data_IF_095975688144
#
_entry.id   IF_095975688144
#
_cell.length_a   1.000
_cell.length_b   1.000
_cell.length_c   1.000
_cell.angle_alpha   90.00
_cell.angle_beta   90.00
_cell.angle_gamma   90.00
#
_symmetry.space_group_name_H-M   'P 1'
#
loop_
_entity.id
_entity.type
_entity.pdbx_description
1 polymer ?
#
# COMPACT_ATOMS: atom_id res chain seq x y z
N UNK A 1 -2.03 9.99 20.98
CA UNK A 1 -1.29 10.15 20.24
C UNK A 1 -1.42 9.27 19.02
N UNK A 2 -1.37 9.92 17.94
CA UNK A 2 -1.25 9.05 16.92
C UNK A 2 -0.55 8.98 16.54
N UNK A 3 0.79 7.92 15.91
CA UNK A 3 1.64 7.85 15.55
C UNK A 3 1.59 8.03 13.58
N UNK A 4 2.70 8.10 13.24
CA UNK A 4 3.12 8.34 12.00
C UNK A 4 2.74 7.35 10.80
N UNK A 5 2.82 6.18 11.57
CA UNK A 5 2.65 4.66 11.09
C UNK A 5 0.85 4.45 11.06
N UNK A 6 0.67 4.94 12.14
CA UNK A 6 -0.58 4.63 12.08
C UNK A 6 -1.55 4.91 11.06
N UNK A 7 -0.93 6.34 11.05
CA UNK A 7 -2.10 7.17 9.83
C UNK A 7 -0.99 7.12 8.72
N UNK A 8 -0.03 6.48 8.71
CA UNK A 8 -0.10 5.79 6.91
C UNK A 8 -0.64 4.61 7.00
N UNK A 9 -1.52 3.61 7.75
CA UNK A 9 -1.82 2.60 7.52
C UNK A 9 -3.80 2.27 7.44
N UNK A 10 -3.61 3.27 8.05
CA UNK A 10 -5.24 4.48 8.30
C UNK A 10 -5.67 4.82 6.71
N UNK A 11 -4.84 5.65 6.51
CA UNK A 11 -5.00 6.51 4.86
C UNK A 11 -5.10 5.03 3.83
N UNK A 12 -4.12 3.99 4.31
CA UNK A 12 -4.38 3.03 2.70
C UNK A 12 -5.53 2.29 3.09
N UNK A 13 -6.17 2.21 4.08
CA UNK A 13 -7.41 1.44 5.07
C UNK A 13 -8.89 2.29 4.09
N UNK A 14 -8.26 3.60 4.29
CA UNK A 14 -9.46 4.13 4.43
C UNK A 14 -9.06 5.46 3.20
N UNK A 15 -8.98 5.04 2.32
CA UNK A 15 -8.42 6.15 1.01
C UNK A 15 -9.51 7.09 0.79
N UNK A 16 -10.78 6.68 0.95
CA UNK A 16 -11.66 7.59 0.50
C UNK A 16 -11.97 8.49 1.47
N UNK A 17 -11.39 8.34 2.68
CA UNK A 17 -11.44 9.58 3.55
C UNK A 17 -10.54 10.51 3.74
N UNK A 18 -9.66 10.13 2.75
CA UNK A 18 -8.54 10.82 2.25
C UNK A 18 -8.10 11.66 0.88
N UNK A 19 -9.72 11.73 0.46
CA UNK A 19 -9.48 12.10 -0.79
C UNK A 19 -9.34 11.50 -2.18
N UNK A 20 -9.22 9.65 -1.91
CA UNK A 20 -8.93 8.63 -2.92
C UNK A 20 -7.18 8.45 -3.00
N UNK A 21 -7.08 7.45 -3.72
CA UNK A 21 -5.95 6.80 -3.47
C UNK A 21 -4.79 7.74 -3.97
N UNK A 22 -5.38 8.38 -5.00
CA UNK A 22 -3.98 9.80 -5.75
C UNK A 22 -3.62 10.52 -4.15
N UNK A 23 -4.49 11.03 -3.58
CA UNK A 23 -3.89 12.13 -2.29
C UNK A 23 -3.60 11.05 -1.71
N UNK A 24 -3.83 9.87 -1.03
CA UNK A 24 -2.94 8.99 -0.27
C UNK A 24 -1.58 8.80 -1.06
N UNK A 25 -1.05 8.59 -1.91
CA UNK A 25 0.20 7.80 -2.34
C UNK A 25 0.78 9.35 -2.68
N UNK A 26 0.28 10.51 -3.21
CA UNK A 26 1.32 11.43 -3.18
C UNK A 26 1.63 12.48 -1.66
N UNK A 27 0.40 12.03 -0.75
CA UNK A 27 0.87 12.76 0.61
C UNK A 27 1.81 11.63 1.59
N UNK A 28 1.92 9.78 1.30
CA UNK A 28 2.59 9.05 1.63
C UNK A 28 3.76 9.22 1.54
N UNK A 29 4.12 9.61 0.22
CA UNK A 29 5.88 9.65 -0.58
C UNK A 29 6.49 10.45 0.05
N UNK A 30 5.98 11.69 0.44
CA UNK A 30 6.41 12.46 1.67
C UNK A 30 7.17 12.13 2.95
N UNK A 31 7.10 10.83 3.16
CA UNK A 31 6.63 10.98 4.92
C UNK A 31 8.41 10.10 5.14
N UNK A 32 8.90 10.26 5.70
CA UNK A 32 10.23 10.26 6.22
C UNK A 32 10.53 9.63 7.66
N UNK A 33 11.47 9.04 8.11
CA UNK A 33 11.74 8.27 9.77
C UNK A 33 10.89 7.24 9.81
N UNK A 34 10.53 6.48 9.02
CA UNK A 34 8.83 5.83 9.64
C UNK A 34 9.61 4.17 10.03
N UNK A 35 8.84 4.03 11.33
CA UNK A 35 9.08 2.99 12.16
C UNK A 35 8.80 1.89 11.69
N UNK A 36 9.28 0.82 10.71
CA UNK A 36 9.00 -0.25 10.15
C UNK A 36 8.30 -1.18 11.84
N UNK A 37 9.33 -1.47 12.97
CA UNK A 37 9.34 -2.35 13.82
C UNK A 37 7.26 -1.55 14.10
N UNK A 38 7.09 -0.26 14.19
CA UNK A 38 5.84 -0.11 14.88
C UNK A 38 4.95 -0.04 13.37
N UNK A 39 4.95 0.05 12.01
CA UNK A 39 4.19 -0.81 10.99
C UNK A 39 3.94 -1.71 11.29
N UNK A 40 4.72 -2.69 11.44
CA UNK A 40 4.31 -4.34 11.56
C UNK A 40 3.74 -4.60 12.46
N UNK A 41 4.14 -4.09 13.79
CA UNK A 41 2.93 -4.30 15.03
C UNK A 41 1.74 -3.68 15.19
N UNK A 42 1.39 -3.34 14.24
CA UNK A 42 0.24 -2.48 14.04
C UNK A 42 -0.80 -2.95 12.90
N UNK A 43 0.04 -3.94 12.08
CA UNK A 43 -0.49 -4.93 11.13
C UNK A 43 -0.98 -6.42 11.98
N UNK A 44 -0.02 -6.74 13.10
CA UNK A 44 -0.34 -7.71 13.17
C UNK A 44 -1.52 -7.86 13.92
N UNK A 45 -1.60 -6.16 14.91
CA UNK A 45 -2.30 -5.71 15.81
C UNK A 45 -3.60 -6.22 15.19
N UNK A 46 -4.15 -5.71 13.51
CA UNK A 46 -5.58 -5.49 12.74
C UNK A 46 -5.60 -7.16 12.49
N UNK A 47 -4.72 -8.18 12.49
CA UNK A 47 -5.04 -9.48 12.07
C UNK A 47 -5.92 -9.96 10.91
N UNK A 48 -5.24 -8.94 9.72
CA UNK A 48 -6.23 -8.27 8.92
C UNK A 48 -5.29 -8.57 7.73
N UNK A 49 -5.52 -9.73 7.11
CA UNK A 49 -4.40 -10.02 5.75
C UNK A 49 -4.75 -9.39 4.73
N UNK A 50 -5.92 -8.82 4.11
CA UNK A 50 -5.92 -7.82 3.20
C UNK A 50 -5.18 -6.55 3.38
N UNK A 51 -5.63 -6.23 4.05
CA UNK A 51 -4.95 -4.57 5.14
C UNK A 51 -3.37 -4.91 4.81
N UNK A 52 -2.93 -5.92 5.56
CA UNK A 52 -1.33 -6.28 5.76
C UNK A 52 -0.67 -6.48 4.22
N UNK A 53 -1.53 -6.91 3.03
CA UNK A 53 -0.85 -6.92 1.98
C UNK A 53 -1.35 -6.05 1.44
N UNK A 54 -2.24 -5.29 1.19
CA UNK A 54 -2.49 -3.53 1.23
C UNK A 54 -1.05 -2.90 0.99
N UNK A 55 -1.24 -2.95 2.46
CA UNK A 55 0.04 -2.03 3.03
C UNK A 55 0.92 -2.07 2.36
N UNK A 56 1.85 -3.62 2.35
CA UNK A 56 2.82 -4.13 1.74
C UNK A 56 2.79 -3.60 0.16
N UNK A 57 1.65 -3.94 -0.40
CA UNK A 57 1.90 -3.20 -1.56
C UNK A 57 1.95 -1.91 -2.09
N UNK A 58 1.55 -0.69 -1.32
CA UNK A 58 1.85 0.57 -1.40
C UNK A 58 3.27 0.66 -0.67
N UNK A 59 4.00 0.13 -0.04
CA UNK A 59 5.55 0.46 0.52
C UNK A 59 6.32 -0.19 -0.52
N UNK A 60 5.49 -1.06 -1.07
CA UNK A 60 6.29 -1.48 -2.17
C UNK A 60 6.74 -0.26 -2.73
N UNK A 61 5.32 0.64 -3.83
CA UNK A 61 5.88 1.67 -4.61
C UNK A 61 6.25 2.82 -4.23
N UNK A 62 5.80 3.25 -2.82
CA UNK A 62 6.40 4.22 -2.22
C UNK A 62 7.94 4.20 -1.77
N UNK A 63 8.56 2.82 -1.77
CA UNK A 63 10.21 2.70 -1.90
C UNK A 63 10.42 2.93 -2.77
N UNK A 64 9.90 2.43 -4.34
CA UNK A 64 10.53 2.71 -5.52
C UNK A 64 10.62 4.16 -5.74
N UNK A 65 9.07 5.18 -5.40
CA UNK A 65 9.28 6.25 -5.94
C UNK A 65 10.17 7.11 -4.80
N UNK A 66 10.47 7.15 -3.82
CA UNK A 66 10.60 8.01 -2.77
C UNK A 66 11.72 7.17 -2.37
N UNK A 67 13.21 7.61 -2.30
CA UNK A 67 14.44 7.53 -1.76
C UNK A 67 14.22 7.41 0.21
N UNK A 68 13.20 8.25 0.32
CA UNK A 68 13.00 8.42 1.98
C UNK A 68 12.81 7.34 2.49
N UNK A 69 11.29 6.88 1.85
CA UNK A 69 10.75 5.64 2.26
C UNK A 69 11.70 4.39 2.03
N UNK A 70 12.29 4.45 1.08
CA UNK A 70 13.47 3.35 1.03
C UNK A 70 14.47 3.22 2.01
N UNK A 71 15.13 4.57 2.37
CA UNK A 71 16.15 4.64 3.56
C UNK A 71 15.15 4.17 4.95
N UNK A 72 14.05 4.03 5.15
CA UNK A 72 13.11 4.15 6.39
C UNK A 72 12.90 2.64 6.27
N UNK A 73 13.05 2.02 5.52
CA UNK A 73 12.28 0.52 5.16
C UNK A 73 13.11 -0.31 4.35
N UNK A 74 14.06 -1.10 4.59
CA UNK A 74 14.61 -1.85 4.19
C UNK A 74 14.51 -3.22 3.20
N UNK A 75 15.43 -4.00 2.79
CA UNK A 75 14.49 -4.88 2.07
C UNK A 75 14.33 -6.24 2.72
N UNK A 76 14.95 -6.04 3.92
CA UNK A 76 15.03 -7.05 4.88
C UNK A 76 14.17 -7.01 6.06
N UNK A 77 13.61 -5.94 6.16
CA UNK A 77 12.32 -5.38 6.60
C UNK A 77 11.04 -5.83 6.03
N UNK A 78 11.44 -5.30 4.78
CA UNK A 78 9.74 -5.80 3.52
C UNK A 78 9.77 -7.71 3.61
N UNK A 79 10.68 -7.96 3.60
CA UNK A 79 10.73 -9.59 3.56
C UNK A 79 10.06 -10.23 4.84
N UNK A 80 10.64 -9.74 5.38
CA UNK A 80 9.83 -9.93 7.29
C UNK A 80 8.31 -9.61 7.12
N UNK A 81 8.12 -9.02 6.59
CA UNK A 81 6.28 -8.73 6.29
C UNK A 81 5.81 -9.34 5.64
N UNK A 82 6.68 -9.98 4.84
CA UNK A 82 6.19 -10.78 3.59
C UNK A 82 5.75 -12.07 4.53
N UNK A 83 6.63 -12.71 5.08
CA UNK A 83 6.67 -13.78 5.83
C UNK A 83 5.55 -14.05 6.30
N UNK A 84 4.48 -12.70 7.04
CA UNK A 84 3.14 -12.99 7.27
C UNK A 84 2.36 -12.73 6.41
N UNK A 85 2.07 -13.30 5.19
CA UNK A 85 1.62 -13.47 4.27
C UNK A 85 0.87 -14.48 3.89
N UNK A 86 -0.28 -15.43 3.88
CA UNK A 86 -1.13 -16.47 3.90
C UNK A 86 -1.70 -16.45 2.21
N UNK A 87 -1.95 -17.69 2.59
CA UNK A 87 -2.55 -18.34 1.01
C UNK A 87 -4.33 -18.04 1.26
N UNK A 88 -5.55 -17.54 0.52
CA UNK A 88 -4.86 -17.74 -1.09
C UNK A 88 -4.51 -16.10 -1.72
N UNK A 89 -4.66 -15.94 -3.03
CA UNK A 89 -4.42 -14.44 -3.80
C UNK A 89 -5.36 -13.96 -3.16
N UNK A 90 -5.38 -11.95 -3.23
CA UNK A 90 -6.74 -11.54 -3.05
C UNK A 90 -6.61 -10.46 -4.07
N UNK A 91 -7.95 -9.72 -4.88
CA UNK A 91 -7.43 -8.59 -5.53
C UNK A 91 -7.28 -7.35 -4.29
N UNK A 92 -6.76 -6.87 -4.60
CA UNK A 92 -6.59 -4.92 -4.17
C UNK A 92 -7.62 -3.96 -3.46
N UNK A 93 -8.74 -4.35 -3.98
CA UNK A 93 -9.73 -3.91 -3.67
C UNK A 93 -10.97 -5.24 -3.20
N UNK A 94 -11.63 -4.76 -2.25
CA UNK A 94 -12.80 -5.91 -2.11
C UNK A 94 -14.04 -5.58 -2.54
N UNK A 95 -14.45 -4.69 -3.03
CA UNK A 95 -15.49 -4.20 -3.99
C UNK A 95 -15.62 -4.07 -5.43
N UNK A 96 -15.98 -4.70 -6.20
CA UNK A 96 -15.32 -4.64 -7.49
C UNK A 96 -16.69 -3.48 -8.17
N UNK A 97 -18.09 -3.28 -7.07
CA UNK A 97 -19.12 -2.89 -7.75
C UNK A 97 -19.44 -1.85 -7.69
N UNK A 98 -18.37 -0.73 -6.60
CA UNK A 98 -18.63 0.84 -6.37
C UNK A 98 -17.38 1.12 -6.12
N UNK A 99 -16.52 1.02 -6.84
CA UNK A 99 -15.16 1.91 -7.05
C UNK A 99 -14.87 2.32 -8.29
N UNK A 100 -14.98 3.84 -8.42
CA UNK A 100 -14.90 4.69 -9.92
C UNK A 100 -13.74 4.12 -10.78
N UNK A 101 -13.07 3.65 -9.80
CA UNK A 101 -11.41 3.44 -10.51
C UNK A 101 -11.77 1.84 -11.68
N UNK A 102 -12.79 1.33 -11.48
CA UNK A 102 -12.88 -0.18 -12.62
C UNK A 102 -13.71 -0.11 -13.25
N UNK A 103 -14.41 1.62 -13.74
CA UNK A 103 -15.18 1.61 -14.79
C UNK A 103 -14.00 2.66 -15.68
N UNK A 104 -13.41 1.39 -16.30
CA UNK A 104 -12.57 1.47 -17.51
C UNK A 104 -11.46 1.45 -17.57
N UNK A 105 -10.18 1.25 -16.40
CA UNK A 105 -8.91 0.79 -16.43
C UNK A 105 -8.84 -0.47 -16.14
N UNK A 106 -9.07 -1.03 -16.78
CA UNK A 106 -9.19 -2.95 -16.78
C UNK A 106 -8.03 -3.47 -16.55
N UNK A 107 -6.58 -3.28 -16.74
CA UNK A 107 -5.44 -3.97 -16.46
C UNK A 107 -4.99 -3.90 -15.05
N UNK A 108 -5.24 -5.17 -14.35
CA UNK A 108 -4.40 -5.62 -13.41
C UNK A 108 -3.15 -6.38 -13.40
N UNK A 109 -2.54 -6.07 -12.57
CA UNK A 109 -0.68 -7.11 -12.36
C UNK A 109 -1.31 -7.58 -11.22
N UNK A 110 -0.34 -9.18 -11.50
CA UNK A 110 -0.05 -10.21 -10.32
C UNK A 110 1.15 -9.42 -9.22
N UNK A 111 0.75 -9.07 -8.29
CA UNK A 111 2.24 -8.69 -7.27
C UNK A 111 2.12 -10.54 -6.78
N UNK A 112 3.48 -10.89 -7.15
CA UNK A 112 3.83 -11.97 -6.40
C UNK A 112 4.07 -12.17 -4.74
N UNK A 113 4.88 -11.29 -4.28
CA UNK A 113 5.35 -11.19 -3.44
C UNK A 113 4.02 -10.80 -2.36
N UNK A 114 2.78 -10.10 -2.74
CA UNK A 114 2.02 -9.55 -1.30
C UNK A 114 0.64 -10.76 -2.12
N UNK A 115 0.59 -11.72 -3.13
CA UNK A 115 0.19 -12.80 -3.75
C UNK A 115 -1.52 -11.60 -3.59
N UNK A 116 -1.27 -10.48 -4.66
CA UNK A 116 -2.38 -9.26 -5.01
C UNK A 116 -2.45 -9.24 -6.31
N UNK A 117 -3.90 -9.18 -6.92
CA UNK A 117 -3.98 -8.27 -7.99
C UNK A 117 -3.99 -6.81 -7.94
N UNK A 118 -2.99 -6.26 -8.29
CA UNK A 118 -3.06 -4.55 -8.58
C UNK A 118 -3.25 -3.87 -9.12
N UNK A 119 -4.39 -3.02 -9.57
CA UNK A 119 -4.42 -2.16 -11.03
C UNK A 119 -3.22 -1.53 -11.07
N UNK A 120 -2.63 -1.72 -12.30
CA UNK A 120 -1.54 -0.82 -13.10
C UNK A 120 -1.52 0.57 -12.82
N UNK A 121 -2.93 1.04 -12.85
CA UNK A 121 -2.97 2.37 -12.78
C UNK A 121 -2.20 3.13 -11.37
N UNK A 122 -2.21 1.97 -10.14
CA UNK A 122 -1.82 2.59 -9.07
C UNK A 122 0.10 3.09 -9.15
N UNK A 123 0.64 1.82 -9.42
CA UNK A 123 2.11 2.55 -9.90
C UNK A 123 2.23 3.81 -10.61
N UNK A 124 1.72 3.92 -11.75
CA UNK A 124 1.19 5.17 -12.42
C UNK A 124 0.82 6.48 -11.94
N UNK A 125 0.45 6.51 -10.96
CA UNK A 125 -0.10 7.11 -10.44
C UNK A 125 0.90 8.16 -9.88
N UNK A 126 2.23 7.56 -9.30
CA UNK A 126 3.20 8.09 -8.72
C UNK A 126 4.08 8.80 -10.09
N UNK A 127 4.16 8.21 -11.28
CA UNK A 127 5.21 9.04 -12.50
C UNK A 127 4.80 10.25 -13.14
N UNK A 128 3.70 11.02 -12.11
CA UNK A 128 3.29 12.25 -12.69
C UNK A 128 2.16 11.91 -13.94
N UNK A 129 0.89 12.46 -14.43
CA UNK A 129 0.78 11.97 -15.58
C UNK A 129 1.27 13.22 -16.62
N UNK A 130 2.23 12.35 -17.60
CA UNK A 130 2.45 12.56 -18.69
C UNK A 130 1.84 12.34 -19.41
N UNK A 131 0.40 13.41 -19.95
CA UNK A 131 -0.01 14.06 -21.09
C UNK A 131 0.56 15.54 -21.78
#
# INVERSE_FOLDING_TARGET
MSSIERTLIDCIEKPEYCGGWEEVLNSLMRLKDLKFRVIHQLLLERENQFLLRQVGVVLDILREASPLIRESISDQQMLRLTESVKKPARYFFRNKANTPYYRGRKSLSYNGRWRMYVPVWLTSMLDGGLV
#
